data_IF_171155402212
#
_entry.id   IF_171155402212
#
_cell.length_a   1.000
_cell.length_b   1.000
_cell.length_c   1.000
_cell.angle_alpha   90.00
_cell.angle_beta   90.00
_cell.angle_gamma   90.00
#
_symmetry.space_group_name_H-M   'P 1'
#
loop_
_entity.id
_entity.type
_entity.pdbx_description
1 polymer ?
#
# COMPACT_ATOMS: atom_id res chain seq x y z
N UNK A 1 -29.23 19.99 30.19
CA UNK A 1 -28.24 18.38 29.84
C UNK A 1 -27.88 18.14 28.88
N UNK A 2 -27.01 18.73 28.08
CA UNK A 2 -26.37 18.66 27.36
C UNK A 2 -25.44 17.35 27.37
N UNK A 3 -25.98 16.42 26.45
CA UNK A 3 -25.24 15.02 26.31
C UNK A 3 -23.80 15.18 25.06
N UNK A 4 -22.42 15.36 26.12
CA UNK A 4 -21.76 15.35 24.55
C UNK A 4 -21.53 13.91 23.90
N UNK A 5 -21.40 14.27 22.39
CA UNK A 5 -21.34 13.36 21.66
C UNK A 5 -19.97 13.52 21.52
N UNK A 6 -19.33 12.34 22.72
CA UNK A 6 -17.86 12.23 22.01
C UNK A 6 -17.91 10.55 21.13
N UNK A 7 -17.73 11.05 19.65
CA UNK A 7 -17.16 10.55 19.04
C UNK A 7 -15.38 10.00 18.84
N UNK A 8 -15.46 8.90 19.84
CA UNK A 8 -14.52 8.53 19.76
C UNK A 8 -13.32 8.29 18.27
N UNK A 9 -12.51 9.02 18.16
CA UNK A 9 -11.87 9.66 16.53
C UNK A 9 -10.80 8.41 17.00
N UNK A 10 -10.49 7.57 15.84
CA UNK A 10 -10.08 5.90 15.99
C UNK A 10 -8.60 6.69 16.62
N UNK A 11 -8.22 5.97 17.61
CA UNK A 11 -6.62 6.03 18.34
C UNK A 11 -5.63 5.84 17.02
N UNK A 12 -5.36 7.35 16.78
CA UNK A 12 -3.98 7.48 15.60
C UNK A 12 -2.77 6.88 16.95
N UNK A 13 -2.19 6.26 16.74
CA UNK A 13 -0.59 6.14 17.47
C UNK A 13 0.15 7.15 16.49
N UNK A 14 0.96 7.66 17.82
CA UNK A 14 1.90 8.43 17.79
C UNK A 14 3.04 7.93 17.08
N UNK A 15 2.52 9.02 15.81
CA UNK A 15 3.86 8.70 14.58
C UNK A 15 3.09 7.56 13.64
N UNK A 16 1.87 7.12 13.44
CA UNK A 16 1.65 6.44 12.86
C UNK A 16 0.37 7.54 11.49
N UNK A 17 0.04 7.69 10.63
CA UNK A 17 -0.86 7.95 9.76
C UNK A 17 -1.63 6.37 8.57
N UNK A 18 -2.90 6.60 9.36
CA UNK A 18 -4.21 5.84 8.59
C UNK A 18 -4.38 6.64 7.15
N UNK A 19 -4.14 5.68 6.72
CA UNK A 19 -4.22 6.47 4.63
C UNK A 19 -5.77 6.42 4.30
N UNK A 20 -6.39 7.15 3.77
CA UNK A 20 -7.76 7.53 3.75
C UNK A 20 -7.88 6.57 2.61
N UNK A 21 -8.99 6.35 2.12
CA UNK A 21 -9.61 4.77 1.43
C UNK A 21 -9.41 5.43 -0.22
N UNK A 22 -9.62 6.67 -0.22
CA UNK A 22 -9.54 7.27 -1.46
C UNK A 22 -7.97 7.49 -1.75
N UNK A 23 -7.03 7.58 -0.94
CA UNK A 23 -5.44 7.27 -1.25
C UNK A 23 -4.79 6.44 -1.83
N UNK A 24 -5.43 5.05 -0.97
CA UNK A 24 -4.83 3.68 -0.69
C UNK A 24 -3.89 3.43 -1.92
N UNK A 25 -4.15 3.27 -3.19
CA UNK A 25 -3.52 3.29 -4.12
C UNK A 25 -1.76 4.30 -4.12
N UNK A 26 -1.70 5.05 -3.49
CA UNK A 26 -0.72 6.35 -3.37
C UNK A 26 0.19 5.52 -3.10
N UNK A 27 0.21 4.44 -1.67
CA UNK A 27 1.11 3.63 -1.30
C UNK A 27 1.87 2.55 -2.34
N UNK A 28 1.22 2.23 -3.55
CA UNK A 28 1.56 1.78 -4.49
C UNK A 28 2.33 2.11 -5.75
N UNK A 29 2.01 3.51 -5.87
CA UNK A 29 2.47 4.36 -7.13
C UNK A 29 3.51 3.70 -7.51
N UNK A 30 4.76 4.24 -6.72
CA UNK A 30 6.24 4.32 -6.84
C UNK A 30 6.56 2.67 -7.41
N UNK A 31 5.46 1.54 -7.43
CA UNK A 31 5.79 0.28 -7.41
C UNK A 31 6.94 -0.19 -6.28
N UNK A 32 6.47 0.30 -4.95
CA UNK A 32 7.85 -0.29 -3.96
C UNK A 32 7.94 -1.90 -3.61
N UNK A 33 9.41 -1.79 -3.53
CA UNK A 33 9.80 -3.66 -2.76
C UNK A 33 8.36 -3.70 -1.93
N UNK A 34 7.89 -4.18 -2.20
CA UNK A 34 6.91 -5.22 -1.15
C UNK A 34 7.47 -6.35 0.21
N UNK A 35 7.18 -6.59 1.03
CA UNK A 35 6.90 -8.06 1.42
C UNK A 35 6.00 -8.37 1.56
N UNK A 36 4.91 -9.41 0.69
CA UNK A 36 4.22 -10.09 1.12
C UNK A 36 4.09 -11.23 2.31
N UNK A 37 3.28 -10.75 3.25
CA UNK A 37 3.49 -11.97 4.40
C UNK A 37 2.17 -12.37 4.80
N UNK A 38 1.93 -13.84 4.85
CA UNK A 38 0.68 -14.61 4.94
C UNK A 38 0.55 -15.37 6.27
N UNK A 39 -0.63 -15.47 6.71
CA UNK A 39 -0.81 -16.81 7.88
C UNK A 39 -2.22 -17.34 7.59
N UNK A 40 -2.22 -18.75 8.33
CA UNK A 40 -3.21 -19.49 8.16
C UNK A 40 -3.88 -20.08 10.13
N UNK A 41 -4.27 -19.35 9.88
CA UNK A 41 -5.11 -19.38 11.51
C UNK A 41 -5.33 -21.19 11.78
N UNK A 42 -5.62 -21.58 10.93
CA UNK A 42 -6.41 -23.40 10.92
C UNK A 42 -5.02 -24.50 11.30
N UNK A 43 -4.21 -23.91 10.63
CA UNK A 43 -3.20 -25.21 11.29
C UNK A 43 -1.51 -23.81 11.66
N UNK A 44 -1.98 -22.89 11.91
CA UNK A 44 -1.07 -22.01 13.09
C UNK A 44 0.42 -21.88 12.05
N UNK A 45 0.49 -21.56 10.28
CA UNK A 45 1.21 -21.66 9.72
C UNK A 45 1.62 -20.12 9.04
N UNK A 46 2.99 -19.85 8.99
CA UNK A 46 3.25 -18.23 8.26
C UNK A 46 3.95 -18.12 7.24
N UNK A 47 3.85 -17.17 6.78
CA UNK A 47 4.91 -17.34 5.18
C UNK A 47 5.33 -15.69 5.09
N UNK A 48 6.45 -15.47 4.40
CA UNK A 48 6.51 -13.90 3.91
C UNK A 48 7.65 -14.36 2.24
N UNK A 49 7.72 -13.62 1.48
CA UNK A 49 8.22 -13.45 0.33
C UNK A 49 8.56 -11.65 -0.44
N UNK A 50 9.31 -11.52 -0.96
CA UNK A 50 9.42 -10.25 -1.63
C UNK A 50 8.86 -10.52 -2.76
N UNK A 51 8.07 -9.33 -2.86
CA UNK A 51 7.26 -8.94 -4.26
C UNK A 51 7.20 -7.84 -4.55
N UNK A 52 7.79 -7.42 -6.08
CA UNK A 52 7.65 -6.26 -7.35
C UNK A 52 7.27 -6.14 -8.52
N UNK A 53 6.48 -7.33 -8.40
CA UNK A 53 5.33 -7.22 -9.58
C UNK A 53 3.95 -7.05 -9.23
N UNK A 54 3.68 -5.64 -8.89
CA UNK A 54 2.34 -5.33 -8.45
C UNK A 54 2.27 -4.15 -8.98
N UNK A 55 1.13 -3.27 -9.07
CA UNK A 55 0.74 -2.06 -9.48
C UNK A 55 -1.05 -2.09 -9.35
N UNK A 56 -1.42 -0.46 -9.06
CA UNK A 56 -2.90 0.10 -8.92
C UNK A 56 -3.53 -0.21 -10.09
N UNK A 57 -4.80 -0.84 -10.18
CA UNK A 57 -5.76 -1.19 -11.27
C UNK A 57 -6.52 0.55 -10.83
N UNK A 58 -6.55 0.88 -10.00
CA UNK A 58 -7.57 2.49 -9.59
C UNK A 58 -7.17 3.27 -7.99
N UNK A 59 -8.03 3.96 -8.18
CA UNK A 59 -8.04 5.15 -6.70
C UNK A 59 -8.87 4.29 -5.16
N UNK A 60 -9.31 3.26 -5.85
CA UNK A 60 -10.75 2.36 -5.25
C UNK A 60 -9.83 1.59 -4.46
N UNK A 61 -8.52 1.26 -4.49
CA UNK A 61 -7.63 0.34 -3.68
C UNK A 61 -7.41 -0.90 -4.47
N UNK A 62 -8.11 -1.14 -5.65
CA UNK A 62 -7.83 -2.25 -6.57
C UNK A 62 -6.65 -2.17 -7.08
N UNK A 63 -5.47 -3.31 -6.62
CA UNK A 63 -3.96 -3.60 -7.83
C UNK A 63 -4.39 -4.88 -8.09
N UNK A 64 -3.16 -5.05 -9.24
CA UNK A 64 -2.59 -6.36 -9.71
C UNK A 64 -1.73 -6.74 -9.22
N UNK A 65 -1.03 -8.20 -8.81
CA UNK A 65 0.27 -8.43 -8.93
C UNK A 65 0.24 -9.54 -9.64
N UNK A 66 1.48 -10.30 -9.75
CA UNK A 66 2.07 -11.75 -10.17
C UNK A 66 3.13 -12.35 -9.39
N UNK A 67 2.69 -13.75 -8.66
CA UNK A 67 3.16 -14.48 -8.22
C UNK A 67 3.39 -15.57 -8.79
N UNK A 68 4.51 -15.90 -8.85
CA UNK A 68 4.96 -17.44 -9.80
C UNK A 68 4.49 -18.72 -8.65
N UNK A 69 3.43 -19.55 -9.28
CA UNK A 69 3.31 -20.14 -8.87
C UNK A 69 3.64 -21.57 -8.03
N UNK A 70 4.95 -21.40 -8.35
CA UNK A 70 5.87 -22.33 -7.56
C UNK A 70 6.48 -21.79 -6.39
N UNK A 71 6.19 -20.29 -5.74
CA UNK A 71 6.30 -19.81 -4.44
C UNK A 71 5.65 -20.70 -3.12
N UNK A 72 6.22 -21.18 -2.18
CA UNK A 72 5.61 -21.01 -1.41
C UNK A 72 4.60 -20.15 -0.60
N UNK A 73 4.57 -19.25 -1.02
CA UNK A 73 3.14 -18.42 -0.21
C UNK A 73 1.85 -18.35 -1.81
N UNK A 74 2.17 -18.73 -3.10
CA UNK A 74 1.37 -18.86 -3.89
C UNK A 74 0.26 -20.14 -3.22
N UNK A 75 0.53 -21.35 -2.21
CA UNK A 75 -0.15 -21.98 -1.73
C UNK A 75 -1.41 -21.14 -0.68
N UNK A 76 -1.17 -20.12 -0.18
CA UNK A 76 -1.79 -19.38 0.74
C UNK A 76 -2.48 -18.57 0.28
N UNK A 77 -2.33 -17.72 -0.55
CA UNK A 77 -3.29 -16.80 -1.48
C UNK A 77 -3.83 -17.45 -2.85
N UNK A 78 -3.92 -19.09 -3.06
CA UNK A 78 -4.91 -19.25 -4.27
C UNK A 78 -6.01 -19.36 -4.11
N UNK A 79 -6.59 -18.55 -3.19
CA UNK A 79 -7.90 -18.80 -3.46
C UNK A 79 -8.75 -17.37 -3.16
N UNK A 80 -9.99 -16.82 -3.47
CA UNK A 80 -10.82 -15.65 -3.67
C UNK A 80 -10.83 -15.33 -2.22
N UNK A 81 -10.98 -14.18 -1.45
CA UNK A 81 -11.12 -14.19 0.04
C UNK A 81 -9.75 -14.41 1.31
N UNK A 82 -8.77 -14.86 0.41
CA UNK A 82 -7.49 -15.05 1.55
C UNK A 82 -7.29 -13.48 1.70
N UNK A 83 -6.31 -13.35 3.05
CA UNK A 83 -5.73 -12.35 2.89
C UNK A 83 -4.47 -12.30 3.44
N UNK A 84 -4.28 -11.38 3.18
CA UNK A 84 -2.18 -11.17 3.03
C UNK A 84 -2.15 -9.58 3.32
N UNK A 85 -0.64 -9.71 4.10
CA UNK A 85 -0.53 -8.05 4.27
C UNK A 85 0.78 -7.55 3.31
N UNK A 86 1.00 -6.61 2.12
CA UNK A 86 2.16 -5.89 1.95
C UNK A 86 2.79 -4.96 3.33
N UNK A 87 4.06 -5.31 3.39
CA UNK A 87 4.85 -4.37 4.14
C UNK A 87 5.62 -3.70 3.46
N UNK A 88 6.15 -2.67 3.33
CA UNK A 88 7.15 -1.64 2.68
C UNK A 88 8.68 -1.63 3.29
N UNK A 89 9.47 -2.19 3.48
CA UNK A 89 10.37 -2.23 3.69
C UNK A 89 11.64 -0.99 3.27
N UNK A 90 12.29 -0.51 3.91
CA UNK A 90 13.43 0.40 3.62
C UNK A 90 14.84 0.12 2.96
N UNK A 91 15.53 0.83 2.63
CA UNK A 91 16.66 0.94 2.24
C UNK A 91 17.65 -0.05 3.24
N UNK A 92 18.06 0.25 4.14
CA UNK A 92 18.63 -0.08 5.30
C UNK A 92 17.74 -1.82 5.71
N UNK A 93 17.52 -2.60 5.08
CA UNK A 93 16.76 -3.65 5.08
C UNK A 93 17.11 -4.69 3.86
N UNK A 94 17.80 -4.08 2.95
CA UNK A 94 18.35 -4.60 1.48
C UNK A 94 18.78 -6.01 1.75
N UNK A 95 19.54 -6.01 3.28
CA UNK A 95 20.40 -7.72 2.77
C UNK A 95 19.24 -8.46 3.56
N UNK A 96 18.32 -8.07 4.09
CA UNK A 96 16.92 -8.94 4.87
C UNK A 96 16.07 -9.29 3.70
N UNK A 97 15.99 -8.24 2.34
CA UNK A 97 14.81 -8.35 1.54
C UNK A 97 15.48 -9.49 0.81
N UNK A 98 16.51 -9.47 0.32
CA UNK A 98 17.45 -10.37 0.07
C UNK A 98 17.42 -11.96 0.59
N UNK A 99 17.79 -12.21 1.36
CA UNK A 99 17.54 -13.07 2.34
C UNK A 99 16.34 -13.88 2.76
N UNK A 100 15.21 -12.76 2.11
CA UNK A 100 14.11 -13.41 2.32
C UNK A 100 13.84 -13.94 0.47
N UNK A 101 13.91 -13.24 -0.11
CA UNK A 101 13.92 -13.65 -1.80
C UNK A 101 14.77 -14.84 -2.36
N UNK A 102 15.72 -14.87 -1.39
CA UNK A 102 16.55 -16.08 -1.78
C UNK A 102 15.97 -17.37 -1.23
N UNK A 103 15.42 -17.73 0.01
CA UNK A 103 14.94 -18.96 0.23
C UNK A 103 13.37 -19.31 0.33
N UNK A 104 13.08 -20.44 0.29
CA UNK A 104 11.54 -20.56 0.16
C UNK A 104 11.08 -21.06 1.57
N UNK A 105 10.07 -20.29 1.88
CA UNK A 105 9.07 -20.91 3.22
C UNK A 105 8.81 -22.31 3.07
N UNK A 106 8.71 -23.58 2.02
CA UNK A 106 8.15 -24.23 2.40
C UNK A 106 9.45 -25.29 3.14
N UNK A 107 10.51 -25.19 3.35
CA UNK A 107 11.76 -25.64 4.00
C UNK A 107 12.55 -24.88 5.21
N UNK A 108 11.84 -23.84 5.15
CA UNK A 108 12.51 -22.71 6.27
C UNK A 108 11.16 -21.71 6.74
N UNK A 109 11.43 -22.01 8.60
CA UNK A 109 10.26 -20.39 9.00
C UNK A 109 11.39 -19.38 8.98
N UNK A 110 10.93 -18.47 7.60
CA UNK A 110 12.00 -17.38 7.26
C UNK A 110 11.64 -16.48 8.56
N UNK A 111 10.84 -16.52 9.52
CA UNK A 111 10.30 -15.39 10.04
C UNK A 111 11.32 -15.53 11.44
N UNK A 112 11.70 -16.91 11.78
CA UNK A 112 12.31 -17.39 12.76
C UNK A 112 13.97 -17.41 12.62
N UNK A 113 13.91 -18.01 11.59
CA UNK A 113 15.53 -18.16 10.88
C UNK A 113 16.22 -16.64 10.65
N UNK A 114 15.53 -15.67 9.90
CA UNK A 114 16.07 -14.56 10.32
C UNK A 114 15.57 -13.49 11.09
N UNK A 115 15.44 -13.39 12.16
CA UNK A 115 14.97 -12.90 13.21
C UNK A 115 13.53 -11.82 13.07
N UNK A 116 12.94 -12.13 11.96
CA UNK A 116 11.61 -10.85 11.77
C UNK A 116 11.03 -10.97 12.85
N UNK A 117 10.70 -9.49 13.42
CA UNK A 117 9.77 -9.38 14.41
C UNK A 117 8.36 -8.57 13.26
N UNK A 118 7.36 -9.83 14.22
CA UNK A 118 5.68 -9.49 13.87
C UNK A 118 5.05 -8.23 14.96
N UNK A 119 4.49 -7.44 14.19
CA UNK A 119 3.24 -7.14 14.74
C UNK A 119 2.13 -7.05 14.39
N UNK A 120 0.77 -6.41 14.82
CA UNK A 120 -0.39 -6.24 14.55
C UNK A 120 -0.36 -5.65 13.49
N UNK A 121 -1.34 -5.74 12.02
CA UNK A 121 -1.58 -4.88 11.23
C UNK A 121 -1.75 -3.27 11.74
N UNK A 122 -0.98 -2.41 11.01
CA UNK A 122 -1.10 -1.38 11.40
C UNK A 122 -0.26 -0.75 12.92
N UNK A 123 0.47 -1.34 13.31
CA UNK A 123 0.65 -1.41 14.78
C UNK A 123 0.29 -1.11 15.64
N UNK A 124 -1.19 -1.31 15.57
CA UNK A 124 -2.41 -1.76 16.39
C UNK A 124 -3.18 -3.03 16.68
N UNK A 125 -3.20 -3.25 18.16
CA UNK A 125 -4.05 -3.97 18.50
C UNK A 125 -5.64 -4.42 17.69
N UNK A 126 -5.98 -5.06 17.15
CA UNK A 126 -7.14 -5.92 17.06
C UNK A 126 -8.15 -5.13 18.40
N UNK A 127 -8.95 -4.45 17.61
CA UNK A 127 -10.05 -3.82 18.47
C UNK A 127 -11.05 -4.96 18.47
N UNK A 128 -11.27 -5.19 19.26
CA UNK A 128 -12.66 -6.44 19.97
C UNK A 128 -13.69 -5.19 19.72
N UNK A 129 -14.52 -5.05 18.61
CA UNK A 129 -15.89 -4.67 17.94
C UNK A 129 -16.62 -5.44 18.50
N UNK A 130 -17.92 -4.98 19.60
CA UNK A 130 -18.75 -5.89 19.86
C UNK A 130 -20.12 -5.89 18.70
N UNK A 131 -20.42 -6.84 18.29
CA UNK A 131 -21.30 -7.48 17.01
C UNK A 131 -22.93 -6.58 17.43
N UNK A 132 -23.20 -5.50 16.95
CA UNK A 132 -24.77 -5.58 17.27
C UNK A 132 -25.39 -5.72 16.41
N UNK A 133 -26.82 -5.86 16.30
CA UNK A 133 -27.88 -5.56 14.76
C UNK A 133 -27.73 -3.95 14.66
N UNK A 134 -27.93 -4.13 13.53
CA UNK A 134 -27.68 -2.80 12.98
C UNK A 134 -27.26 -1.47 12.86
N UNK A 135 -25.53 -2.29 13.17
CA UNK A 135 -24.47 -1.22 12.04
C UNK A 135 -24.51 -0.54 11.24
N UNK A 136 -24.26 0.49 11.40
CA UNK A 136 -23.91 1.55 9.97
C UNK A 136 -22.87 0.74 8.79
N UNK A 137 -23.19 1.12 7.60
CA UNK A 137 -22.20 0.94 6.96
C UNK A 137 -20.80 1.09 7.05
N UNK A 138 -20.11 2.01 7.70
CA UNK A 138 -19.55 2.70 8.42
C UNK A 138 -18.21 1.65 9.34
N UNK A 139 -19.50 1.40 10.46
CA UNK A 139 -18.88 -0.21 11.62
C UNK A 139 -18.66 -1.04 10.82
N UNK A 140 -19.95 -1.64 9.70
CA UNK A 140 -19.60 -2.76 9.19
C UNK A 140 -17.88 -3.15 8.34
N UNK A 141 -17.74 -2.13 7.53
CA UNK A 141 -16.33 -1.94 6.78
C UNK A 141 -15.38 -1.93 8.17
N UNK A 142 -15.60 -1.17 9.10
CA UNK A 142 -14.48 -1.03 10.23
C UNK A 142 -14.14 -2.45 10.88
N UNK A 143 -15.23 -3.45 11.07
CA UNK A 143 -15.43 -4.74 11.97
C UNK A 143 -14.86 -5.06 10.56
N UNK A 144 -15.28 -5.41 9.28
CA UNK A 144 -14.40 -5.90 8.27
C UNK A 144 -13.16 -6.42 8.02
N UNK A 145 -12.55 -4.36 8.36
CA UNK A 145 -11.20 -4.01 8.39
C UNK A 145 -10.14 -4.99 10.04
N UNK A 146 -11.03 -4.88 10.71
CA UNK A 146 -10.41 -5.86 12.44
C UNK A 146 -10.25 -7.07 12.18
N UNK A 147 -11.36 -7.88 12.09
CA UNK A 147 -11.81 -9.31 11.47
C UNK A 147 -10.38 -9.75 10.74
N UNK A 148 -10.33 -9.24 9.44
CA UNK A 148 -9.50 -9.19 8.30
C UNK A 148 -7.95 -8.89 9.73
N UNK A 149 -7.36 -7.52 10.05
CA UNK A 149 -6.12 -7.47 10.15
C UNK A 149 -6.30 -8.15 11.58
N UNK A 150 -7.13 -8.99 12.22
CA UNK A 150 -6.81 -9.88 13.07
C UNK A 150 -6.34 -11.23 12.64
N UNK A 151 -6.43 -11.85 11.56
CA UNK A 151 -6.29 -13.09 10.81
C UNK A 151 -4.93 -13.05 9.93
N UNK A 152 -4.49 -11.75 9.77
CA UNK A 152 -2.81 -11.29 9.82
C UNK A 152 -1.60 -10.94 10.18
N UNK A 153 -0.93 -11.47 9.74
CA UNK A 153 0.30 -10.98 10.46
C UNK A 153 1.11 -10.05 9.74
N UNK A 154 2.30 -8.57 10.38
CA UNK A 154 2.45 -7.56 9.60
C UNK A 154 3.98 -7.51 10.55
N UNK A 155 5.06 -6.90 9.70
CA UNK A 155 6.68 -7.14 9.73
C UNK A 155 6.56 -5.69 10.94
N UNK A 156 7.64 -5.90 12.22
CA UNK A 156 7.61 -4.61 12.97
C UNK A 156 8.13 -3.98 11.92
N UNK A 157 9.23 -3.93 11.77
CA UNK A 157 10.43 -2.66 11.19
C UNK A 157 10.33 -2.07 9.92
N UNK A 158 9.33 -2.14 9.49
CA UNK A 158 8.70 -1.56 8.43
C UNK A 158 8.15 0.24 8.31
N UNK A 159 8.08 0.36 7.54
CA UNK A 159 7.44 2.32 6.91
C UNK A 159 5.93 1.95 6.51
N UNK A 160 5.09 0.79 6.54
CA UNK A 160 3.67 0.69 5.73
C UNK A 160 3.26 -0.72 5.75
N UNK A 161 1.75 -0.49 5.89
CA UNK A 161 1.60 -1.98 5.90
C UNK A 161 -0.02 -1.92 5.13
N UNK A 162 -0.15 -2.74 3.84
CA UNK A 162 -1.49 -2.35 3.12
C UNK A 162 -2.15 -3.87 3.83
N UNK A 163 -3.32 -3.78 4.05
CA UNK A 163 -4.07 -5.23 4.83
C UNK A 163 -4.84 -5.15 2.94
N UNK A 164 -4.70 -6.25 2.38
CA UNK A 164 -5.06 -6.45 1.27
C UNK A 164 -6.00 -8.03 1.48
N UNK A 165 -7.12 -7.94 0.38
CA UNK A 165 -7.84 -9.01 -0.19
C UNK A 165 -7.68 -9.69 -1.45
N UNK A 166 -7.43 -11.17 -1.84
CA UNK A 166 -7.18 -11.81 -2.92
C UNK A 166 -9.22 -11.55 -3.75
N UNK A 167 -9.40 -10.84 -4.77
CA UNK A 167 -10.37 -10.98 -5.30
C UNK A 167 -10.88 -11.72 -6.66
N UNK A 168 -9.99 -11.51 -7.05
CA UNK A 168 -9.73 -13.08 -8.76
C UNK A 168 -8.31 -13.35 -8.47
N UNK A 169 -7.91 -14.68 -9.70
CA UNK A 169 -7.01 -14.95 -9.87
C UNK A 169 -7.13 -15.50 -11.31
N UNK A 170 -6.58 -15.47 -12.00
CA UNK A 170 -5.86 -16.21 -13.38
C UNK A 170 -4.62 -16.68 -13.30
N UNK A 171 -4.68 -17.65 -13.99
CA UNK A 171 -3.30 -18.43 -14.44
C UNK A 171 -2.97 -18.57 -15.71
N UNK A 172 -1.51 -17.15 -15.69
CA UNK A 172 -1.38 -16.92 -17.04
C UNK A 172 0.88 -17.18 -17.10
N UNK A 173 1.16 -17.94 -18.00
CA UNK A 173 2.64 -18.29 -17.96
C UNK A 173 3.30 -19.12 -16.55
N UNK A 174 2.49 -19.96 -15.91
CA UNK A 174 2.88 -20.42 -14.21
C UNK A 174 3.02 -19.43 -13.35
N UNK A 175 2.47 -18.40 -13.36
CA UNK A 175 1.86 -17.41 -12.73
C UNK A 175 0.54 -17.09 -12.37
N UNK A 176 0.47 -16.83 -10.95
CA UNK A 176 -1.25 -15.98 -10.65
C UNK A 176 -1.07 -14.58 -10.99
N UNK A 177 -1.76 -14.53 -11.58
CA UNK A 177 -2.11 -12.81 -11.60
C UNK A 177 -3.71 -12.76 -10.84
N UNK A 178 -3.03 -12.12 -9.64
CA UNK A 178 -3.69 -12.02 -8.84
C UNK A 178 -4.39 -10.61 -8.36
N UNK A 179 -5.97 -10.40 -8.58
CA UNK A 179 -6.38 -8.96 -8.52
C UNK A 179 -6.63 -8.56 -6.68
N UNK A 180 -6.44 -8.03 -6.43
CA UNK A 180 -6.60 -7.43 -4.73
C UNK A 180 -7.04 -6.29 -4.52
N UNK A 181 -7.53 -6.30 -3.49
CA UNK A 181 -8.05 -5.27 -3.11
C UNK A 181 -7.65 -4.74 -1.58
N UNK A 182 -7.01 -3.56 -1.68
CA UNK A 182 -6.45 -2.63 -0.67
C UNK A 182 -7.60 -2.51 0.51
N UNK A 183 -8.18 -3.29 1.60
CA UNK A 183 -8.64 -2.77 2.80
C UNK A 183 -8.93 -1.80 3.56
N UNK A 184 -7.14 -1.67 3.86
CA UNK A 184 -6.95 -0.53 4.55
C UNK A 184 -5.21 -0.26 4.44
N UNK A 185 -4.65 0.64 4.77
CA UNK A 185 -3.52 1.23 4.68
C UNK A 185 -2.69 2.31 5.69
N UNK A 186 -1.71 1.31 6.02
CA UNK A 186 -1.03 2.56 8.04
C UNK A 186 0.53 2.36 7.24
N UNK A 187 0.90 4.08 7.54
CA UNK A 187 2.02 4.17 7.13
C UNK A 187 3.03 5.23 8.08
N UNK A 188 4.09 5.04 8.81
CA UNK A 188 4.68 6.02 9.52
C UNK A 188 4.94 7.29 9.23
N UNK A 189 4.35 8.23 10.31
CA UNK A 189 4.05 9.67 9.71
C UNK A 189 5.32 10.14 9.19
N UNK A 190 6.31 9.79 9.13
CA UNK A 190 7.77 10.03 8.39
C UNK A 190 7.71 10.17 6.97
N UNK A 191 6.38 8.94 6.42
CA UNK A 191 6.99 8.83 5.07
C UNK A 191 5.33 9.10 4.53
N UNK A 192 4.16 10.17 5.12
CA UNK A 192 3.10 10.35 5.15
C UNK A 192 3.11 11.92 4.99
N UNK A 193 2.89 12.69 3.56
CA UNK A 193 2.79 13.90 3.72
C UNK A 193 0.97 14.50 3.37
N UNK A 194 0.45 13.59 4.27
CA UNK A 194 -1.19 14.20 3.46
C UNK A 194 -1.46 13.57 2.62
N UNK A 195 -0.46 13.66 1.43
CA UNK A 195 -1.13 13.32 0.29
C UNK A 195 -0.18 11.93 -0.31
N UNK A 196 0.93 12.11 -0.69
CA UNK A 196 1.82 10.78 -0.88
C UNK A 196 2.38 10.04 0.05
N UNK A 197 2.36 8.93 -0.66
CA UNK A 197 3.75 8.22 -0.10
C UNK A 197 4.79 8.42 -0.37
N UNK A 198 5.56 9.81 0.76
CA UNK A 198 6.84 10.18 0.47
C UNK A 198 7.62 10.43 2.02
N UNK A 199 8.87 10.45 1.97
CA UNK A 199 9.44 10.82 2.84
C UNK A 199 9.18 12.28 3.40
N UNK A 200 8.87 12.36 5.01
CA UNK A 200 8.63 14.30 5.54
C UNK A 200 9.87 14.75 5.68
N UNK A 201 11.26 13.67 5.75
CA UNK A 201 12.18 14.49 6.62
C UNK A 201 13.26 14.04 4.89
N UNK A 202 14.84 14.62 5.62
CA UNK A 202 16.15 14.02 4.93
C UNK A 202 16.60 13.00 5.55
N UNK A 203 16.28 12.70 6.82
CA UNK A 203 17.38 11.48 7.38
C UNK A 203 16.26 10.27 7.23
N UNK A 204 14.94 10.37 6.29
CA UNK A 204 14.25 9.21 6.47
C UNK A 204 14.58 8.16 5.55
N UNK A 205 15.09 7.17 5.90
CA UNK A 205 16.00 6.24 4.99
C UNK A 205 14.93 5.58 3.66
N UNK A 206 15.14 5.77 2.44
CA UNK A 206 14.35 5.90 1.83
C UNK A 206 13.85 4.17 1.10
N UNK A 207 12.31 4.50 0.38
CA UNK A 207 12.21 3.11 -0.32
C UNK A 207 12.75 2.73 -1.48
N UNK A 208 12.74 1.36 -1.49
CA UNK A 208 13.37 0.81 -2.53
C UNK A 208 12.26 0.36 -3.55
N UNK A 209 12.71 0.74 -5.03
CA UNK A 209 11.79 -0.04 -6.35
C UNK A 209 13.11 -0.98 -6.58
N UNK A 210 12.79 -2.47 -6.75
CA UNK A 210 13.61 -3.15 -7.43
C UNK A 210 14.23 -3.15 -9.01
N UNK A 211 15.09 -3.60 -9.55
CA UNK A 211 15.74 -2.98 -10.89
C UNK A 211 15.96 -4.49 -11.39
N UNK A 212 16.19 -5.65 -10.47
CA UNK A 212 16.97 -6.73 -11.17
C UNK A 212 17.95 -7.20 -10.61
N UNK A 213 18.49 -8.51 -10.55
CA UNK A 213 19.78 -8.61 -10.22
C UNK A 213 20.31 -8.32 -8.91
N UNK A 214 19.44 -8.64 -7.64
CA UNK A 214 19.79 -7.92 -6.63
C UNK A 214 20.21 -6.47 -6.60
N UNK A 215 19.52 -5.81 -7.32
CA UNK A 215 20.40 -4.02 -7.88
C UNK A 215 18.51 -3.14 -7.18
N UNK A 216 18.40 -1.90 -6.34
CA UNK A 216 17.42 -1.72 -6.12
C UNK A 216 17.72 0.08 -6.11
N UNK A 217 16.59 0.59 -6.80
CA UNK A 217 16.76 2.44 -6.97
C UNK A 217 15.86 2.64 -5.50
N UNK A 218 16.61 3.95 -5.08
CA UNK A 218 15.96 4.21 -4.00
C UNK A 218 15.16 5.52 -3.90
N UNK A 219 14.06 5.77 -3.54
CA UNK A 219 13.26 7.32 -3.71
C UNK A 219 13.97 8.17 -2.94
N UNK A 220 14.20 9.22 -3.43
CA UNK A 220 14.88 10.42 -3.05
C UNK A 220 13.98 11.45 -3.26
N UNK A 221 13.51 12.42 -2.08
CA UNK A 221 12.76 13.53 -2.37
C UNK A 221 13.99 14.86 -3.18
N UNK A 222 13.99 15.18 -4.39
CA UNK A 222 14.29 16.57 -5.09
C UNK A 222 14.05 17.57 -3.92
N UNK A 223 15.20 17.98 -3.42
CA UNK A 223 15.66 19.25 -2.73
C UNK A 223 15.30 20.33 -3.43
N UNK A 224 15.23 20.16 -4.92
CA UNK A 224 15.57 21.91 -5.80
C UNK A 224 13.86 22.26 -5.82
N UNK A 225 13.89 23.51 -5.12
CA UNK A 225 13.29 24.78 -5.61
C UNK A 225 13.28 24.88 -7.04
N UNK A 226 12.18 24.15 -7.86
CA UNK A 226 12.25 24.61 -9.33
C UNK A 226 11.55 26.13 -9.51
N UNK A 227 12.40 26.84 -9.30
CA UNK A 227 12.35 28.31 -10.43
C UNK A 227 12.04 27.77 -11.64
N UNK A 228 11.21 27.30 -12.14
CA UNK A 228 10.66 27.19 -13.62
C UNK A 228 10.26 28.89 -14.04
N UNK A 229 11.13 29.21 -15.12
CA UNK A 229 10.58 30.74 -15.19
C UNK A 229 9.63 30.61 -15.73
N UNK A 230 8.36 31.19 -15.18
CA UNK A 230 7.13 31.60 -15.88
C UNK A 230 7.16 32.36 -17.39
N UNK A 231 7.33 31.51 -18.24
CA UNK A 231 7.26 32.04 -19.85
C UNK A 231 5.96 33.12 -19.44
N UNK A 232 6.09 33.74 -19.83
CA UNK A 232 4.71 35.16 -19.66
C UNK A 232 3.99 34.38 -21.33
N UNK A 233 2.52 34.12 -20.82
CA UNK A 233 1.66 33.54 -21.89
C UNK A 233 1.83 35.09 -22.64
N UNK A 234 2.23 35.02 -23.95
CA UNK A 234 1.85 36.02 -25.15
C UNK A 234 0.70 36.25 -25.23
N UNK A 235 -0.17 37.09 -24.72
CA UNK A 235 -1.59 37.34 -25.40
C UNK A 235 -1.12 38.79 -25.86
N UNK A 236 -0.87 39.02 -27.45
CA UNK A 236 -1.29 40.44 -28.11
C UNK A 236 -1.52 39.64 -29.90
N UNK A 237 -2.87 40.10 -29.86
CA UNK A 237 -2.98 39.75 -31.41
C UNK A 237 -4.45 40.02 -31.89
N UNK A 238 -4.96 41.45 -31.43
CA UNK A 238 -6.08 42.06 -31.66
C UNK A 238 -5.80 42.41 -33.38
N UNK A 239 -6.55 41.98 -34.15
CA UNK A 239 -6.56 42.94 -35.66
C UNK A 239 -8.06 42.58 -35.80
N UNK A 240 -8.56 44.02 -36.14
CA UNK A 240 -9.21 44.53 -37.10
C UNK A 240 -10.26 43.80 -38.54
N UNK A 241 -11.28 43.81 -37.47
CA UNK A 241 -12.63 43.85 -39.21
C UNK A 241 -12.99 45.50 -39.33
N UNK A 242 -12.30 45.05 -40.51
CA UNK A 242 -12.86 46.50 -41.42
C UNK A 242 -14.26 45.74 -42.28
N UNK A 243 -15.09 46.75 -42.45
CA UNK A 243 -16.18 47.21 -42.80
C UNK A 243 -15.87 46.38 -44.66
N UNK A 244 -16.51 45.67 -45.22
CA UNK A 244 -17.79 45.90 -46.71
C UNK A 244 -18.63 45.72 -46.05
N UNK A 245 -19.30 47.17 -46.95
CA UNK A 245 -21.01 47.67 -47.34
C UNK A 245 -21.23 46.44 -48.70
N UNK A 246 -22.27 46.36 -48.35
CA UNK A 246 -22.98 45.80 -49.22
C UNK A 246 -24.75 46.52 -49.24
N UNK A 247 -24.39 47.82 -50.36
CA UNK A 247 -25.93 48.37 -51.16
C UNK A 247 -26.67 47.29 -52.25
N UNK A 248 -27.61 47.10 -52.08
CA UNK A 248 -28.78 46.19 -53.12
C UNK A 248 -29.79 47.69 -53.31
N UNK A 249 -29.86 47.64 -54.87
CA UNK A 249 -31.22 48.55 -55.34
C UNK A 249 -32.07 48.11 -54.81
#
# INVERSE_FOLDING_TARGET
MEATDDVDSGASLPGVAQVDRNMLSRLLYSNPVCLLSVADATNGTRNVMTITWLTPINNHGKFICSVNCKRHTASFINQVGRLFVLNVPTADQEELILAIGGCSGATTDKFATLGIETCDVGWLPPRPLKRKHGLSKKDRIALEIADAAASCIAIRDVIAHILCRVEKIEVEDGHYIVTGLQLAGFVKASYWNGKNFAPTSADAAPYLTFLGSKSFGKYMKSTKETNLPRHPLEGKGARDARNVRHEKP
#
